data_IF_941280957963
#
_entry.id   IF_941280957963
#
_cell.length_a   1.000
_cell.length_b   1.000
_cell.length_c   1.000
_cell.angle_alpha   90.00
_cell.angle_beta   90.00
_cell.angle_gamma   90.00
#
_symmetry.space_group_name_H-M   'P 1'
#
loop_
_entity.id
_entity.type
_entity.pdbx_description
1 polymer ?
#
# COMPACT_ATOMS: atom_id res chain seq x y z
N UNK A 1 -29.43 11.12 49.91
CA UNK A 1 -30.37 10.81 49.39
C UNK A 1 -29.41 10.90 47.86
N UNK A 2 -29.30 9.84 46.93
CA UNK A 2 -28.25 9.57 45.61
C UNK A 2 -28.96 10.54 44.73
N UNK A 3 -27.97 11.59 43.95
CA UNK A 3 -28.23 12.20 42.72
C UNK A 3 -28.43 11.10 41.95
N UNK A 4 -29.69 10.66 41.50
CA UNK A 4 -29.70 9.85 40.20
C UNK A 4 -29.29 10.42 39.02
N UNK A 5 -28.19 9.63 38.72
CA UNK A 5 -27.34 10.10 37.20
C UNK A 5 -28.20 10.23 36.25
N UNK A 6 -28.68 10.92 35.99
CA UNK A 6 -29.25 11.42 34.15
C UNK A 6 -28.76 10.31 33.16
N UNK A 7 -29.73 10.25 32.85
CA UNK A 7 -29.33 8.78 31.46
C UNK A 7 -28.63 9.94 30.21
N UNK A 8 -27.62 9.48 30.34
CA UNK A 8 -26.79 9.83 28.30
C UNK A 8 -28.00 9.68 27.79
N UNK A 9 -28.19 11.13 27.30
CA UNK A 9 -29.48 11.14 26.17
C UNK A 9 -28.35 10.46 24.84
N UNK A 10 -28.68 9.20 24.28
CA UNK A 10 -27.98 8.35 23.64
C UNK A 10 -28.54 9.41 22.04
N UNK A 11 -27.19 10.06 21.97
CA UNK A 11 -27.26 10.97 20.30
C UNK A 11 -27.35 9.82 19.48
N UNK A 12 -28.00 9.95 18.57
CA UNK A 12 -28.73 9.11 16.81
C UNK A 12 -27.49 8.83 16.91
N UNK A 13 -27.48 7.56 15.95
CA UNK A 13 -26.39 7.36 15.28
C UNK A 13 -26.54 7.90 14.06
N UNK A 14 -25.56 8.50 13.22
CA UNK A 14 -25.69 8.56 11.72
C UNK A 14 -24.54 7.39 11.19
N UNK A 15 -25.19 7.27 9.90
CA UNK A 15 -24.37 6.30 9.01
C UNK A 15 -23.58 6.98 7.98
N UNK A 16 -22.76 7.22 7.52
CA UNK A 16 -21.78 7.62 6.30
C UNK A 16 -21.31 6.76 5.51
N UNK A 17 -21.63 6.63 4.37
CA UNK A 17 -21.02 6.48 3.50
C UNK A 17 -19.21 6.26 3.23
N UNK A 18 -18.73 5.68 2.94
CA UNK A 18 -17.19 5.85 3.00
C UNK A 18 -16.77 5.45 1.43
N UNK A 19 -16.21 6.61 0.85
CA UNK A 19 -16.06 6.49 -0.78
C UNK A 19 -14.47 6.45 -0.71
N UNK A 20 -13.99 5.68 -1.87
CA UNK A 20 -12.75 5.11 -2.07
C UNK A 20 -12.07 6.29 -2.57
N UNK A 21 -10.62 6.41 -2.77
CA UNK A 21 -9.90 7.93 -3.58
C UNK A 21 -10.09 7.38 -4.86
N UNK A 22 -9.63 8.74 -5.40
CA UNK A 22 -9.70 9.07 -6.63
C UNK A 22 -9.46 7.79 -8.03
N UNK A 23 -7.60 6.94 -7.61
CA UNK A 23 -7.71 6.18 -8.10
C UNK A 23 -8.42 4.76 -8.53
N UNK A 24 -9.07 4.99 -7.56
CA UNK A 24 -10.69 3.66 -7.96
C UNK A 24 -11.47 3.97 -7.68
N UNK A 25 -11.91 4.77 -9.26
CA UNK A 25 -13.27 5.90 -9.28
C UNK A 25 -14.25 5.98 -8.39
N UNK A 26 -13.87 6.31 -7.21
CA UNK A 26 -14.48 6.75 -6.12
C UNK A 26 -15.56 6.17 -5.43
N UNK A 27 -15.46 4.55 -5.71
CA UNK A 27 -16.08 3.72 -5.44
C UNK A 27 -16.54 3.81 -4.05
N UNK A 28 -18.11 3.16 -3.70
CA UNK A 28 -18.40 2.74 -2.50
C UNK A 28 -18.25 1.65 -2.07
N UNK A 29 -16.89 1.79 -0.51
CA UNK A 29 -16.43 1.09 -0.26
C UNK A 29 -17.43 0.12 1.22
N UNK A 30 -18.29 0.77 1.73
CA UNK A 30 -19.49 0.71 2.75
C UNK A 30 -20.19 1.76 3.42
N UNK A 31 -20.57 1.25 4.39
CA UNK A 31 -20.79 2.59 5.55
C UNK A 31 -20.48 2.15 7.06
N UNK A 32 -20.23 3.48 7.54
CA UNK A 32 -19.74 3.23 8.90
C UNK A 32 -20.37 4.52 9.58
N UNK A 33 -21.16 3.39 10.77
CA UNK A 33 -22.15 4.44 11.98
C UNK A 33 -20.97 5.31 12.83
N UNK A 34 -21.52 6.85 13.23
CA UNK A 34 -20.93 6.94 14.23
C UNK A 34 -22.18 8.16 14.83
N UNK A 35 -21.60 8.85 16.27
CA UNK A 35 -22.66 9.72 16.62
C UNK A 35 -21.93 11.45 16.40
N UNK A 36 -20.80 11.49 16.18
CA UNK A 36 -20.02 12.59 16.28
C UNK A 36 -18.85 12.26 14.72
N UNK A 37 -18.93 13.07 13.75
CA UNK A 37 -17.84 13.13 12.63
C UNK A 37 -16.70 12.80 12.76
N UNK A 38 -16.27 13.60 14.32
CA UNK A 38 -14.89 13.02 14.59
C UNK A 38 -14.35 11.32 14.96
N UNK A 39 -15.21 10.96 14.84
CA UNK A 39 -15.22 9.63 15.36
C UNK A 39 -14.61 8.75 14.16
N UNK A 40 -15.20 9.40 12.98
CA UNK A 40 -15.46 8.57 12.05
C UNK A 40 -13.50 8.78 11.11
N UNK A 41 -12.88 9.75 11.61
CA UNK A 41 -11.60 9.94 11.06
C UNK A 41 -10.93 9.08 11.63
N UNK A 42 -10.03 8.57 11.30
CA UNK A 42 -8.79 7.50 11.26
C UNK A 42 -9.09 6.23 11.14
N UNK A 43 -10.33 5.91 10.69
CA UNK A 43 -10.89 4.11 10.85
C UNK A 43 -10.28 4.26 9.34
N UNK A 44 -9.86 2.63 10.12
CA UNK A 44 -9.35 1.84 9.00
C UNK A 44 -10.40 1.15 7.70
N UNK A 45 -10.70 0.97 6.80
CA UNK A 45 -11.63 -0.13 5.96
C UNK A 45 -10.81 -0.63 5.10
N UNK A 46 -10.70 -1.79 5.53
CA UNK A 46 -10.59 -3.29 4.57
C UNK A 46 -11.28 -3.83 3.66
N UNK A 47 -11.05 -4.00 2.04
CA UNK A 47 -12.03 -4.32 1.10
C UNK A 47 -10.89 -5.30 0.33
N UNK A 48 -11.55 -6.43 -0.81
CA UNK A 48 -10.78 -6.32 -2.04
C UNK A 48 -10.65 -6.00 -3.27
N UNK A 49 -9.67 -6.14 -3.49
CA UNK A 49 -9.99 -5.65 -4.90
C UNK A 49 -10.70 -5.92 -6.25
N UNK A 50 -11.55 -7.28 -6.19
CA UNK A 50 -12.35 -7.73 -6.56
C UNK A 50 -13.84 -7.23 -6.69
N UNK A 51 -14.20 -6.55 -5.12
CA UNK A 51 -15.26 -6.14 -4.52
C UNK A 51 -15.51 -5.11 -5.58
N UNK A 52 -13.71 -4.32 -5.65
CA UNK A 52 -14.33 -2.63 -5.87
C UNK A 52 -14.46 -2.83 -7.95
N UNK A 53 -13.85 -4.15 -8.21
CA UNK A 53 -13.78 -4.10 -10.05
C UNK A 53 -14.58 -5.12 -10.12
N UNK A 54 -15.59 -5.44 -9.50
CA UNK A 54 -16.56 -6.78 -9.95
C UNK A 54 -15.62 -8.09 -10.52
N UNK A 55 -14.53 -7.84 -10.38
CA UNK A 55 -13.78 -9.24 -10.64
C UNK A 55 -13.44 -10.51 -9.65
N UNK A 56 -14.10 -11.54 -9.64
CA UNK A 56 -13.64 -12.76 -8.82
C UNK A 56 -12.13 -13.28 -8.73
N UNK A 57 -11.78 -13.08 -9.54
CA UNK A 57 -10.32 -13.30 -10.13
C UNK A 57 -8.71 -12.20 -8.72
N UNK A 58 -9.51 -11.15 -8.96
CA UNK A 58 -8.77 -10.10 -8.00
C UNK A 58 -9.10 -10.51 -6.34
N UNK A 59 -9.82 -11.20 -6.03
CA UNK A 59 -9.94 -11.24 -4.47
C UNK A 59 -8.82 -11.66 -3.85
N UNK A 60 -7.77 -12.23 -4.46
CA UNK A 60 -6.34 -12.63 -3.70
C UNK A 60 -5.92 -11.16 -3.29
N UNK A 61 -6.28 -9.80 -3.70
CA UNK A 61 -5.51 -8.37 -3.16
C UNK A 61 -6.48 -7.84 -2.24
N UNK A 62 -5.73 -7.24 -1.29
CA UNK A 62 -6.10 -6.25 -0.22
C UNK A 62 -5.71 -5.39 -0.39
N UNK A 63 -6.68 -4.30 -0.12
CA UNK A 63 -6.99 -3.02 0.14
C UNK A 63 -7.23 -2.20 1.17
N UNK A 64 -6.39 -1.81 1.76
CA UNK A 64 -6.77 -1.05 3.35
C UNK A 64 -6.83 0.41 2.76
N UNK A 65 -7.70 1.17 3.47
CA UNK A 65 -7.95 2.55 3.36
C UNK A 65 -8.47 2.99 4.66
N UNK A 66 -7.75 4.51 4.68
CA UNK A 66 -8.06 5.04 6.04
C UNK A 66 -8.94 6.68 5.93
N UNK A 67 -9.31 6.98 6.78
CA UNK A 67 -10.99 7.96 6.51
C UNK A 67 -9.99 9.04 6.87
N UNK A 68 -9.86 10.01 5.81
CA UNK A 68 -9.18 11.05 6.03
C UNK A 68 -9.87 12.31 6.34
N UNK A 69 -11.16 12.66 5.54
CA UNK A 69 -11.72 13.44 5.59
C UNK A 69 -13.26 13.00 5.33
N UNK A 70 -14.04 13.65 5.93
CA UNK A 70 -15.51 13.77 6.24
C UNK A 70 -16.51 14.89 6.30
N UNK A 71 -17.67 14.58 5.02
CA UNK A 71 -18.53 15.64 5.10
C UNK A 71 -19.43 15.03 5.61
N UNK A 72 -20.70 15.81 5.06
CA UNK A 72 -22.37 15.69 5.68
C UNK A 72 -22.15 14.48 6.16
N UNK A 73 -23.02 13.59 4.88
CA UNK A 73 -22.64 11.78 5.46
C UNK A 73 -22.08 11.14 4.29
N UNK A 74 -20.85 11.90 3.93
CA UNK A 74 -19.49 11.05 3.12
C UNK A 74 -18.53 11.33 3.76
N UNK A 75 -18.12 9.74 4.22
CA UNK A 75 -16.68 10.00 4.42
C UNK A 75 -15.74 9.47 3.12
N UNK A 76 -14.34 10.30 3.19
CA UNK A 76 -13.25 10.26 1.85
C UNK A 76 -12.11 9.65 2.77
N UNK A 77 -11.46 8.49 1.60
CA UNK A 77 -10.09 8.00 2.16
C UNK A 77 -9.39 7.97 1.41
N UNK A 78 -7.97 7.76 1.64
CA UNK A 78 -7.18 7.59 1.51
C UNK A 78 -6.63 6.45 1.30
N UNK A 79 -5.61 5.86 -0.15
CA UNK A 79 -5.06 4.44 0.35
C UNK A 79 -3.63 4.03 1.28
N UNK A 80 -3.69 3.41 2.25
CA UNK A 80 -2.68 3.04 3.22
C UNK A 80 -1.71 1.85 2.76
N UNK A 81 -2.61 0.80 2.22
CA UNK A 81 -1.82 -0.07 2.26
C UNK A 81 -2.10 -1.45 0.92
N UNK A 82 -1.79 -1.91 0.13
CA UNK A 82 -1.81 -2.90 -0.53
C UNK A 82 -1.31 -4.19 -0.17
N UNK A 83 -2.14 -5.57 -0.03
CA UNK A 83 -1.01 -6.69 0.32
C UNK A 83 -2.04 -7.94 -0.33
N UNK A 84 -0.97 -8.88 -0.89
CA UNK A 84 -1.40 -9.99 -1.33
C UNK A 84 -1.98 -11.12 -0.10
N UNK A 85 -2.81 -11.54 -0.06
CA UNK A 85 -3.52 -12.54 0.90
C UNK A 85 -2.30 -13.62 0.88
N UNK A 86 -2.36 -14.44 2.06
CA UNK A 86 -1.36 -14.91 2.55
C UNK A 86 -1.45 -16.55 2.09
N UNK A 87 -2.98 -17.02 1.98
CA UNK A 87 -2.93 -18.55 1.59
C UNK A 87 -3.00 -18.39 -0.50
N UNK A 88 -2.71 -16.92 -0.81
CA UNK A 88 -2.83 -16.93 -2.19
C UNK A 88 -0.67 -16.58 -2.08
N UNK A 89 -0.12 -16.12 -1.54
CA UNK A 89 1.02 -15.97 -1.76
C UNK A 89 1.69 -17.12 -1.09
N UNK A 90 1.15 -18.07 -0.20
CA UNK A 90 1.77 -19.48 0.43
C UNK A 90 1.73 -20.64 -1.02
N UNK A 91 0.46 -20.16 -1.70
CA UNK A 91 0.26 -21.21 -2.65
C UNK A 91 1.32 -21.41 -3.96
N UNK A 92 1.95 -19.94 -4.46
CA UNK A 92 3.34 -19.82 -5.09
C UNK A 92 4.17 -20.48 -4.64
N UNK A 93 4.61 -20.38 -3.68
CA UNK A 93 5.73 -21.39 -3.16
C UNK A 93 5.61 -22.23 -3.65
N UNK A 94 6.82 -23.11 -4.10
CA UNK A 94 6.89 -24.77 -4.10
C UNK A 94 8.16 -25.10 -3.56
N UNK A 95 8.11 -26.47 -3.19
CA UNK A 95 9.46 -27.05 -3.24
C UNK A 95 10.86 -27.31 -3.97
N UNK A 96 11.72 -27.23 -3.92
CA UNK A 96 12.48 -27.23 -5.30
C UNK A 96 12.47 -26.20 -5.85
N UNK A 97 11.98 -24.76 -5.74
CA UNK A 97 11.62 -23.84 -6.23
C UNK A 97 12.21 -22.67 -5.41
N UNK A 98 12.87 -21.32 -5.96
CA UNK A 98 13.63 -20.49 -4.59
C UNK A 98 12.28 -19.30 -5.00
N UNK A 99 12.33 -18.82 -4.04
CA UNK A 99 11.54 -17.00 -3.24
C UNK A 99 12.34 -16.10 -3.12
N UNK A 100 12.45 -15.12 -4.52
CA UNK A 100 13.60 -14.43 -4.55
C UNK A 100 12.72 -12.33 -3.51
N UNK A 101 12.90 -12.29 -3.09
CA UNK A 101 12.15 -10.97 -2.17
C UNK A 101 13.74 -9.89 -2.10
N UNK A 102 12.89 -8.78 -2.28
CA UNK A 102 13.22 -7.37 -1.94
C UNK A 102 12.53 -6.53 -0.83
N UNK A 103 13.46 -5.55 -0.21
CA UNK A 103 12.42 -4.41 0.44
C UNK A 103 13.19 -3.59 0.27
N UNK A 104 11.66 -2.39 -0.22
CA UNK A 104 12.76 -1.44 -0.70
C UNK A 104 11.58 -0.50 -0.30
N UNK A 105 12.44 0.84 0.56
CA UNK A 105 11.34 2.04 0.87
C UNK A 105 12.11 3.03 -0.30
N UNK A 106 11.07 3.94 -1.52
CA UNK A 106 11.14 4.35 -2.33
C UNK A 106 10.58 5.87 -2.26
N UNK A 107 10.76 7.30 -2.67
CA UNK A 107 10.27 8.71 -2.85
C UNK A 107 9.88 7.84 -4.52
N UNK A 108 8.60 8.78 -4.81
CA UNK A 108 7.37 8.56 -5.41
C UNK A 108 7.80 10.22 -6.39
N UNK A 109 7.55 10.68 -7.28
CA UNK A 109 7.88 11.89 -8.08
C UNK A 109 7.14 13.10 -7.17
N UNK A 110 6.13 12.74 -6.30
CA UNK A 110 5.44 13.53 -5.69
C UNK A 110 5.50 13.69 -4.02
N UNK A 111 6.71 12.97 -3.81
CA UNK A 111 7.12 13.09 -2.32
C UNK A 111 7.06 12.23 -1.62
N UNK A 112 5.76 11.23 -1.65
CA UNK A 112 5.18 10.26 -0.84
C UNK A 112 6.55 9.21 -0.80
N UNK A 113 6.45 8.73 0.24
CA UNK A 113 7.47 7.86 0.67
C UNK A 113 6.76 6.49 1.12
N UNK A 114 7.20 5.09 0.24
CA UNK A 114 6.41 4.40 0.11
C UNK A 114 7.31 2.85 0.30
N UNK A 115 6.66 1.51 1.21
CA UNK A 115 7.71 0.80 1.36
C UNK A 115 6.93 -0.22 0.30
N UNK A 116 7.75 -1.07 -0.41
CA UNK A 116 7.13 -1.79 -1.35
C UNK A 116 8.18 -3.25 -1.31
N UNK A 117 7.05 -4.50 -1.18
CA UNK A 117 8.04 -5.73 -1.50
C UNK A 117 7.47 -6.77 -2.45
N UNK A 118 8.53 -6.43 -3.58
CA UNK A 118 8.14 -7.40 -4.68
C UNK A 118 9.23 -8.92 -4.36
N UNK A 119 8.42 -9.45 -5.15
CA UNK A 119 8.24 -10.89 -5.16
C UNK A 119 8.35 -11.73 -6.06
N UNK A 120 9.41 -12.56 -6.32
CA UNK A 120 10.25 -13.50 -7.83
C UNK A 120 10.04 -14.93 -7.31
N UNK A 121 9.40 -15.55 -7.63
CA UNK A 121 9.31 -17.38 -7.89
C UNK A 121 9.78 -17.86 -9.07
N UNK A 122 10.69 -18.93 -8.94
CA UNK A 122 11.26 -19.35 -10.12
C UNK A 122 10.80 -20.73 -10.30
N UNK A 123 11.10 -21.34 -11.65
CA UNK A 123 10.78 -22.75 -11.70
C UNK A 123 11.67 -23.58 -11.38
N UNK A 124 12.64 -23.85 -10.67
CA UNK A 124 13.61 -24.09 -10.27
C UNK A 124 14.32 -23.34 -9.32
N UNK A 125 15.73 -24.23 -8.34
CA UNK A 125 15.95 -23.85 -7.36
C UNK A 125 17.26 -22.73 -7.87
N UNK A 126 17.19 -21.73 -7.74
CA UNK A 126 18.03 -20.87 -8.60
C UNK A 126 19.55 -20.75 -7.26
N UNK A 127 20.81 -20.29 -7.29
CA UNK A 127 21.81 -20.20 -6.89
C UNK A 127 22.04 -18.82 -6.11
N UNK A 128 22.54 -18.86 -5.65
CA UNK A 128 22.93 -17.25 -4.76
C UNK A 128 23.10 -16.39 -5.72
N UNK A 129 24.16 -16.29 -6.45
CA UNK A 129 24.15 -14.88 -7.39
C UNK A 129 23.37 -14.91 -8.80
N UNK A 130 22.37 -16.03 -8.81
CA UNK A 130 21.33 -15.72 -9.77
C UNK A 130 20.36 -15.09 -8.90
N UNK A 131 20.09 -15.22 -7.91
CA UNK A 131 19.07 -14.70 -6.63
C UNK A 131 19.12 -12.91 -6.27
N UNK A 132 20.29 -13.10 -5.96
CA UNK A 132 21.17 -12.00 -6.14
C UNK A 132 20.88 -10.67 -7.67
N UNK A 133 21.34 -11.55 -8.42
CA UNK A 133 21.11 -10.33 -9.85
C UNK A 133 19.20 -10.60 -9.93
N UNK A 134 18.39 -10.90 -10.00
CA UNK A 134 17.17 -10.90 -9.68
C UNK A 134 16.70 -9.93 -8.97
N UNK A 135 17.03 -9.97 -7.20
CA UNK A 135 16.93 -9.08 -6.28
C UNK A 135 17.28 -7.74 -7.19
N UNK A 136 18.77 -7.33 -7.80
CA UNK A 136 19.35 -6.05 -7.66
C UNK A 136 18.43 -5.55 -8.99
N UNK A 137 18.17 -6.61 -10.06
CA UNK A 137 17.19 -5.96 -11.22
C UNK A 137 15.76 -5.42 -10.64
N UNK A 138 15.07 -6.11 -9.35
CA UNK A 138 13.82 -6.23 -8.86
C UNK A 138 13.70 -4.60 -8.58
N UNK A 139 15.37 -4.23 -7.73
CA UNK A 139 15.34 -2.86 -7.08
C UNK A 139 15.80 -1.91 -8.01
N UNK A 140 16.31 -2.06 -9.07
CA UNK A 140 16.31 -1.14 -10.25
C UNK A 140 15.08 -0.33 -10.92
N UNK A 141 14.02 -1.22 -11.28
CA UNK A 141 12.91 -1.32 -11.69
C UNK A 141 11.99 -0.67 -11.13
N UNK A 142 11.56 -1.17 -9.49
CA UNK A 142 11.35 -1.16 -8.39
C UNK A 142 11.34 0.94 -8.39
N UNK A 143 12.49 1.27 -8.50
CA UNK A 143 13.46 2.79 -8.04
C UNK A 143 12.98 3.57 -9.09
N UNK A 144 13.39 2.73 -10.39
CA UNK A 144 12.78 3.83 -11.53
C UNK A 144 11.18 4.01 -12.00
N UNK A 145 10.36 2.96 -11.82
CA UNK A 145 9.43 3.32 -11.73
C UNK A 145 8.44 4.42 -10.67
N UNK A 146 9.28 4.07 -9.24
CA UNK A 146 8.82 5.22 -8.04
C UNK A 146 9.29 6.62 -8.83
N UNK A 147 10.52 6.76 -9.49
CA UNK A 147 11.06 8.17 -9.95
C UNK A 147 10.27 8.91 -11.06
N UNK A 148 9.54 7.76 -11.91
CA UNK A 148 8.61 8.56 -12.98
C UNK A 148 6.90 8.76 -12.84
N UNK A 149 6.94 8.09 -11.49
CA UNK A 149 5.32 7.96 -11.57
C UNK A 149 4.90 8.89 -10.00
N UNK A 150 3.78 9.47 -10.36
CA UNK A 150 3.01 9.90 -8.90
C UNK A 150 2.91 8.55 -8.29
N UNK A 151 2.43 8.93 -6.75
CA UNK A 151 1.53 8.18 -5.70
C UNK A 151 0.72 7.11 -6.55
N UNK A 152 -0.24 8.00 -6.83
CA UNK A 152 -1.76 7.39 -7.76
C UNK A 152 -1.01 6.81 -8.86
N UNK A 153 -0.33 7.11 -9.73
CA UNK A 153 0.07 5.91 -10.83
C UNK A 153 0.50 4.77 -10.55
N UNK A 154 1.53 5.06 -9.47
CA UNK A 154 2.37 3.88 -8.82
C UNK A 154 1.40 2.45 -8.29
N UNK A 155 0.52 3.47 -7.27
CA UNK A 155 -0.52 2.63 -6.85
C UNK A 155 -1.47 1.54 -7.74
N UNK A 156 -1.77 2.65 -9.06
CA UNK A 156 -2.18 2.13 -10.39
C UNK A 156 -2.15 0.98 -11.27
N UNK A 157 -0.42 1.20 -11.27
CA UNK A 157 1.02 0.10 -11.56
C UNK A 157 0.49 -1.04 -11.12
N UNK A 158 1.30 -0.79 -9.75
CA UNK A 158 0.46 -2.35 -8.68
C UNK A 158 -0.23 -2.70 -9.06
N UNK A 159 -1.22 -2.37 -8.42
CA UNK A 159 -2.62 -2.52 -8.39
C UNK A 159 -3.14 -3.96 -9.85
N UNK A 160 -3.33 -3.17 -11.03
CA UNK A 160 -2.61 -3.57 -12.24
C UNK A 160 -1.73 -4.89 -12.78
N UNK A 161 -0.93 -4.77 -12.06
CA UNK A 161 0.04 -5.50 -12.15
C UNK A 161 1.15 -5.69 -12.97
N UNK A 162 1.10 -4.29 -13.43
CA UNK A 162 1.84 -3.67 -15.14
C UNK A 162 3.09 -3.65 -14.24
N UNK A 163 3.82 -3.20 -13.26
CA UNK A 163 5.24 -3.55 -12.77
C UNK A 163 5.58 -4.99 -12.17
N UNK A 164 4.32 -5.67 -11.97
CA UNK A 164 5.01 -7.13 -11.67
C UNK A 164 5.03 -7.37 -13.15
N UNK A 165 4.85 -7.23 -14.02
CA UNK A 165 4.83 -7.80 -15.25
C UNK A 165 6.24 -7.39 -16.10
N UNK A 166 6.87 -5.82 -16.06
CA UNK A 166 7.62 -4.88 -16.63
C UNK A 166 8.84 -6.17 -15.77
N UNK A 167 8.97 -6.44 -14.05
CA UNK A 167 9.88 -7.08 -13.27
C UNK A 167 10.13 -8.30 -14.31
N UNK A 168 9.11 -9.47 -14.32
CA UNK A 168 9.06 -10.33 -15.09
C UNK A 168 10.33 -10.19 -16.34
N UNK A 169 9.30 -9.21 -17.24
CA UNK A 169 10.26 -9.49 -18.88
C UNK A 169 11.63 -9.10 -18.50
N UNK A 170 12.12 -8.30 -17.41
CA UNK A 170 13.52 -8.46 -17.31
C UNK A 170 14.14 -9.82 -16.77
N UNK A 171 13.68 -9.64 -15.43
CA UNK A 171 14.18 -10.66 -14.77
C UNK A 171 14.20 -12.65 -15.14
N UNK A 172 13.61 -12.61 -16.23
CA UNK A 172 13.48 -13.97 -16.94
C UNK A 172 14.32 -14.08 -17.63
N UNK A 173 15.10 -12.98 -18.10
CA UNK A 173 16.75 -13.01 -18.83
C UNK A 173 17.81 -13.66 -18.02
N UNK A 174 17.65 -13.38 -16.84
CA UNK A 174 18.40 -13.70 -15.75
C UNK A 174 18.52 -15.20 -15.53
N UNK A 175 17.48 -15.78 -15.04
CA UNK A 175 16.33 -17.04 -14.89
C UNK A 175 15.39 -17.33 -15.03
N UNK A 176 15.35 -18.31 -15.48
CA UNK A 176 13.34 -18.79 -15.66
C UNK A 176 12.47 -18.28 -14.12
N UNK A 177 11.61 -17.34 -14.41
CA UNK A 177 10.87 -17.10 -13.57
C UNK A 177 9.59 -17.43 -14.33
N UNK A 178 8.77 -18.12 -12.96
CA UNK A 178 6.98 -18.96 -13.10
C UNK A 178 5.95 -17.72 -12.97
N UNK A 179 6.56 -17.02 -11.57
CA UNK A 179 5.62 -15.48 -11.05
C UNK A 179 6.37 -14.72 -10.74
N UNK A 180 5.67 -13.22 -11.11
CA UNK A 180 6.23 -12.33 -10.20
C UNK A 180 5.00 -11.53 -9.90
N UNK A 181 5.47 -11.19 -8.47
CA UNK A 181 3.85 -10.06 -7.79
C UNK A 181 4.86 -9.36 -6.74
N UNK A 182 3.69 -7.80 -6.99
CA UNK A 182 4.02 -7.30 -5.25
C UNK A 182 3.48 -7.88 -4.11
N UNK A 183 3.88 -8.17 -3.02
CA UNK A 183 3.28 -9.03 -2.08
C UNK A 183 2.90 -7.81 -1.42
N UNK A 184 3.28 -6.68 -1.05
CA UNK A 184 2.83 -5.85 0.24
C UNK A 184 3.36 -4.50 -0.64
N UNK A 185 2.55 -3.21 -0.34
CA UNK A 185 2.89 -2.15 -0.68
C UNK A 185 2.49 -1.16 0.76
N UNK A 186 2.71 -0.13 1.38
CA UNK A 186 2.64 0.68 2.71
C UNK A 186 2.53 1.63 2.10
N UNK A 187 1.99 2.57 2.20
CA UNK A 187 2.39 4.92 2.36
C UNK A 187 3.04 4.41 3.87
N UNK A 188 3.94 5.25 3.83
CA UNK A 188 5.24 5.69 4.65
C UNK A 188 4.71 6.65 5.52
N UNK A 189 4.94 7.32 4.58
CA UNK A 189 4.86 8.97 5.09
C UNK A 189 4.23 10.00 4.12
N UNK A 190 3.67 10.82 4.14
CA UNK A 190 2.87 12.00 3.42
C UNK A 190 4.24 13.04 2.73
N UNK A 191 3.80 13.64 1.99
CA UNK A 191 4.88 15.07 1.23
C UNK A 191 5.82 15.89 2.44
N UNK A 192 4.25 15.59 3.04
CA UNK A 192 4.20 17.39 3.93
C UNK A 192 5.36 17.04 5.23
N UNK A 193 4.89 15.49 5.56
CA UNK A 193 6.21 14.43 6.64
C UNK A 193 7.73 14.42 6.36
N UNK A 194 7.47 14.34 4.97
CA UNK A 194 8.54 13.74 4.43
C UNK A 194 9.75 15.67 4.02
N UNK A 195 9.15 16.15 4.07
CA UNK A 195 9.71 17.95 4.00
C UNK A 195 10.25 18.05 5.56
N UNK A 196 8.97 18.01 6.68
CA UNK A 196 9.75 18.42 7.76
C UNK A 196 10.78 17.23 8.17
N UNK A 197 10.88 16.25 8.10
CA UNK A 197 12.06 15.47 8.24
C UNK A 197 13.58 15.53 7.42
N UNK A 198 13.44 16.08 6.02
CA UNK A 198 13.80 17.00 5.33
C UNK A 198 14.42 18.33 5.95
N UNK A 199 13.90 19.10 6.30
CA UNK A 199 14.51 20.33 6.83
C UNK A 199 14.61 20.11 8.21
N UNK A 200 14.61 18.93 9.32
CA UNK A 200 14.90 19.05 10.49
C UNK A 200 16.50 17.87 10.31
N UNK A 201 16.52 17.32 9.30
CA UNK A 201 18.06 16.38 9.14
C UNK A 201 19.32 17.62 8.37
N UNK A 202 18.76 18.51 7.88
CA UNK A 202 19.21 19.93 7.33
C UNK A 202 19.85 20.68 8.73
N UNK A 203 18.97 20.85 9.83
CA UNK A 203 19.35 21.79 10.82
C UNK A 203 20.41 20.91 11.52
N UNK A 204 20.32 19.93 11.66
CA UNK A 204 20.87 19.19 12.33
C UNK A 204 22.84 18.69 12.07
N UNK A 205 22.77 18.89 10.52
CA UNK A 205 24.05 18.75 10.08
C UNK A 205 24.98 20.11 9.91
N UNK A 206 24.10 21.06 9.77
CA UNK A 206 24.74 22.55 10.26
C UNK A 206 24.80 23.02 11.42
N UNK A 207 24.42 22.60 12.48
CA UNK A 207 24.98 22.14 13.99
C UNK A 207 26.15 21.50 14.67
N UNK A 208 26.26 20.35 13.50
CA UNK A 208 27.60 19.84 13.95
C UNK A 208 28.79 19.90 12.77
N UNK A 209 28.73 20.87 12.27
CA UNK A 209 30.30 21.41 11.24
C UNK A 209 30.62 22.69 12.05
N UNK A 210 30.12 23.10 13.27
CA UNK A 210 30.82 23.93 14.71
C UNK A 210 31.81 23.31 15.36
N UNK A 211 32.63 22.53 14.87
CA UNK A 211 33.82 21.90 15.64
C UNK A 211 35.11 22.11 15.53
#
# INVERSE_FOLDING_TARGET
MSERSVSRQQQEKRWYTVFAPEEFDRAELGETPANEPDQVLDRTIETTLGDLTDDAGANNVKLTFRIGDVGSDAAYTEFIKHELTRDYLDSLVRRGASKVEAYLTVLTSDDHRVRVQPVAFTTQKADDSQERAIRQRMVELVEEAARERTFEEFVDSVTQGRLSSAIYGEARTIYPLRRVEVAKLVLDAHPEEVAEEEETAVDVDEDDVDV
#
